data_IF_081540038968
#
_entry.id   IF_081540038968
#
_cell.length_a   1.000
_cell.length_b   1.000
_cell.length_c   1.000
_cell.angle_alpha   90.00
_cell.angle_beta   90.00
_cell.angle_gamma   90.00
#
_symmetry.space_group_name_H-M   'P 1'
#
loop_
_entity.id
_entity.type
_entity.pdbx_description
1 polymer ?
#
# COMPACT_ATOMS: atom_id res chain seq x y z
N UNK A 1 -26.44 23.06 -12.64
CA UNK A 1 -26.28 22.29 -14.00
C UNK A 1 -24.89 22.74 -14.58
N UNK A 2 -23.98 23.82 -14.81
CA UNK A 2 -22.47 24.08 -15.01
C UNK A 2 -21.47 23.60 -13.52
N UNK A 3 -22.00 24.09 -12.91
CA UNK A 3 -21.32 24.08 -11.28
C UNK A 3 -21.33 22.71 -10.90
N UNK A 4 -22.51 21.89 -11.13
CA UNK A 4 -22.77 20.39 -10.72
C UNK A 4 -21.87 19.60 -11.28
N UNK A 5 -21.72 20.11 -12.56
CA UNK A 5 -20.67 19.26 -13.80
C UNK A 5 -19.21 18.93 -13.72
N UNK A 6 -19.15 20.38 -13.15
CA UNK A 6 -17.36 20.63 -12.48
C UNK A 6 -17.42 20.27 -11.15
N UNK A 7 -18.53 19.98 -10.27
CA UNK A 7 -18.22 19.07 -8.92
C UNK A 7 -18.31 17.47 -9.00
N UNK A 8 -18.61 17.23 -9.85
CA UNK A 8 -18.96 15.56 -10.44
C UNK A 8 -17.58 15.47 -11.03
N UNK A 9 -16.91 16.51 -12.05
CA UNK A 9 -15.71 15.98 -12.62
C UNK A 9 -14.44 15.85 -11.56
N UNK A 10 -14.44 16.50 -10.93
CA UNK A 10 -13.55 16.55 -9.46
C UNK A 10 -13.80 15.87 -9.10
N UNK A 11 -14.87 14.63 -8.23
CA UNK A 11 -14.91 13.72 -7.57
C UNK A 11 -14.59 12.40 -8.40
N UNK A 12 -14.86 12.54 -9.85
CA UNK A 12 -14.52 11.34 -10.32
C UNK A 12 -12.84 11.36 -10.63
N UNK A 13 -12.30 12.60 -10.96
CA UNK A 13 -10.73 12.58 -11.25
C UNK A 13 -10.35 12.07 -9.38
N UNK A 14 -10.72 12.58 -8.46
CA UNK A 14 -10.10 12.42 -7.31
C UNK A 14 -10.32 11.35 -7.10
N UNK A 15 -11.34 10.38 -7.22
CA UNK A 15 -11.90 8.63 -7.30
C UNK A 15 -10.87 7.82 -7.88
N UNK A 16 -10.58 8.56 -9.52
CA UNK A 16 -9.76 8.04 -10.17
C UNK A 16 -8.05 7.93 -9.65
N UNK A 17 -8.05 9.14 -9.02
CA UNK A 17 -6.64 9.04 -8.76
C UNK A 17 -6.34 8.03 -7.08
N UNK A 18 -7.13 7.98 -6.38
CA UNK A 18 -7.48 7.42 -5.45
C UNK A 18 -7.34 5.36 -5.63
N UNK A 19 -8.17 5.21 -6.61
CA UNK A 19 -7.99 3.82 -7.66
C UNK A 19 -6.98 3.64 -8.37
N UNK A 20 -6.53 4.54 -8.88
CA UNK A 20 -4.73 4.22 -9.48
C UNK A 20 -4.00 4.14 -8.44
N UNK A 21 -3.61 5.12 -6.98
CA UNK A 21 -2.75 4.92 -6.00
C UNK A 21 -2.95 3.24 -5.31
N UNK A 22 -4.58 2.95 -4.88
CA UNK A 22 -4.55 1.53 -4.49
C UNK A 22 -4.41 0.42 -5.53
N UNK A 23 -4.24 0.71 -6.71
CA UNK A 23 -3.68 -0.31 -7.55
C UNK A 23 -2.15 -1.12 -7.25
N UNK A 24 -1.74 0.84 -7.49
CA UNK A 24 -0.63 0.49 -7.60
C UNK A 24 -0.08 -0.45 -6.46
N UNK A 25 -0.65 0.13 -4.95
CA UNK A 25 0.11 -0.30 -3.90
C UNK A 25 -0.59 -2.10 -3.88
N UNK A 26 -1.57 -2.44 -4.05
CA UNK A 26 -2.22 -3.61 -4.47
C UNK A 26 -0.97 -4.36 -5.14
N UNK A 27 -0.11 -3.88 -6.25
CA UNK A 27 0.27 -4.79 -7.46
C UNK A 27 1.81 -4.36 -6.60
N UNK A 28 2.15 -3.35 -5.80
CA UNK A 28 4.02 -3.05 -5.19
C UNK A 28 3.65 -4.23 -3.85
N UNK A 29 2.68 -4.62 -3.40
CA UNK A 29 2.88 -5.53 -2.55
C UNK A 29 2.99 -6.97 -3.49
N UNK A 30 2.13 -7.14 -3.59
CA UNK A 30 2.22 -8.53 -4.42
C UNK A 30 4.08 -8.83 -5.11
N UNK A 31 4.23 -7.61 -5.37
CA UNK A 31 5.61 -7.61 -5.99
C UNK A 31 7.44 -7.81 -4.96
N UNK A 32 6.38 -6.84 -4.21
CA UNK A 32 7.52 -6.83 -2.69
C UNK A 32 7.72 -7.95 -2.06
N UNK A 33 6.32 -8.33 -1.50
CA UNK A 33 6.23 -8.89 -0.33
C UNK A 33 6.06 -10.76 -1.00
N UNK A 34 5.27 -10.79 -2.33
CA UNK A 34 4.49 -11.81 -2.59
C UNK A 34 3.48 -12.00 -1.74
N UNK A 35 2.46 -11.15 -1.45
CA UNK A 35 1.10 -10.97 -1.17
C UNK A 35 0.15 -10.38 -1.45
N UNK A 36 -0.74 -11.37 -1.33
CA UNK A 36 -1.71 -10.83 -2.18
C UNK A 36 -2.85 -9.85 -1.35
N UNK A 37 -3.18 -8.51 -1.36
CA UNK A 37 -3.89 -7.64 -0.35
C UNK A 37 -5.28 -8.12 -0.15
N UNK A 38 -5.74 -8.68 -1.33
CA UNK A 38 -7.30 -8.89 -1.64
C UNK A 38 -7.40 -10.11 -1.27
N UNK A 39 -6.74 -11.17 -0.92
CA UNK A 39 -6.90 -12.17 -0.30
C UNK A 39 -6.83 -12.07 1.33
N UNK A 40 -5.62 -11.17 2.04
CA UNK A 40 -5.61 -11.16 3.07
C UNK A 40 -6.46 -10.14 3.69
N UNK A 41 -7.45 -9.25 2.98
CA UNK A 41 -8.50 -8.20 3.44
C UNK A 41 -9.89 -9.37 3.48
N UNK A 42 -10.03 -10.30 3.00
CA UNK A 42 -11.03 -11.52 3.04
C UNK A 42 -10.81 -12.04 4.20
N UNK A 43 -9.64 -12.52 4.55
CA UNK A 43 -8.90 -13.55 5.25
C UNK A 43 -9.16 -13.25 7.34
N UNK A 44 -9.22 -14.25 7.85
CA UNK A 44 -9.37 -14.36 9.00
C UNK A 44 -8.61 -13.09 9.78
N UNK A 45 -9.07 -12.51 11.28
CA UNK A 45 -8.57 -12.09 12.04
C UNK A 45 -6.95 -12.30 12.01
N UNK A 46 -6.83 -13.70 12.28
CA UNK A 46 -5.22 -14.47 12.59
C UNK A 46 -4.69 -14.28 11.44
N UNK A 47 -5.12 -14.43 10.21
CA UNK A 47 -4.39 -14.14 9.13
C UNK A 47 -3.64 -12.57 8.70
N UNK A 48 -4.56 -11.91 9.55
CA UNK A 48 -4.31 -10.95 9.01
C UNK A 48 -3.34 -9.82 10.10
N UNK A 49 -3.40 -10.91 11.15
CA UNK A 49 -2.23 -10.39 12.34
C UNK A 49 -0.87 -10.82 12.04
N UNK A 50 -0.86 -12.25 11.23
CA UNK A 50 0.52 -12.52 10.71
C UNK A 50 0.84 -11.56 9.77
N UNK A 51 0.07 -11.35 8.79
CA UNK A 51 0.69 -10.25 7.73
C UNK A 51 1.17 -9.25 8.14
N UNK A 52 0.62 -8.39 8.82
CA UNK A 52 0.52 -7.52 9.87
C UNK A 52 2.10 -7.17 10.10
N UNK A 53 2.29 -8.45 10.73
CA UNK A 53 3.68 -8.81 11.23
C UNK A 53 4.99 -9.54 10.39
N UNK A 54 4.07 -9.65 9.04
CA UNK A 54 5.45 -9.78 8.02
C UNK A 54 6.05 -8.41 7.32
N UNK A 55 4.67 -7.76 7.54
CA UNK A 55 5.05 -6.19 6.97
C UNK A 55 5.61 -5.35 7.77
N UNK A 56 5.40 -5.22 9.46
CA UNK A 56 6.23 -5.05 9.98
C UNK A 56 7.92 -5.00 9.91
N UNK A 57 8.30 -6.28 10.07
CA UNK A 57 9.31 -6.60 9.33
C UNK A 57 10.05 -6.25 8.23
N UNK A 58 9.52 -6.41 7.43
CA UNK A 58 9.85 -6.04 6.02
C UNK A 58 10.34 -4.78 5.87
N UNK A 59 9.24 -3.81 6.65
CA UNK A 59 9.38 -2.18 6.74
C UNK A 59 10.64 -1.66 7.59
N UNK A 60 10.86 -2.60 8.69
CA UNK A 60 12.04 -2.33 9.40
C UNK A 60 13.39 -2.99 9.07
N UNK A 61 13.27 -3.93 7.94
CA UNK A 61 14.62 -4.20 7.13
C UNK A 61 14.67 -3.15 6.35
N UNK A 62 13.85 -2.55 5.34
CA UNK A 62 14.12 -1.14 4.53
C UNK A 62 14.15 -0.25 5.44
N UNK A 63 14.29 0.13 6.52
CA UNK A 63 14.71 1.08 7.40
C UNK A 63 15.92 1.04 7.36
N UNK A 64 16.66 -0.44 8.10
CA UNK A 64 17.60 -0.52 8.43
C UNK A 64 18.94 -0.19 7.21
N UNK A 65 18.40 -0.84 5.63
CA UNK A 65 19.18 -0.67 4.66
C UNK A 65 19.61 0.90 4.54
N UNK A 66 18.38 1.45 4.55
CA UNK A 66 18.63 2.94 4.18
C UNK A 66 19.90 3.52 5.31
N UNK A 67 19.13 3.09 7.02
CA UNK A 67 20.52 3.68 7.82
C UNK A 67 21.79 3.28 7.71
N UNK A 68 22.20 1.95 6.91
CA UNK A 68 23.11 1.77 6.34
C UNK A 68 23.66 1.99 5.16
N UNK A 69 23.24 2.91 4.49
CA UNK A 69 23.67 3.35 3.14
C UNK A 69 23.44 2.13 1.95
N UNK A 70 22.48 1.14 2.11
CA UNK A 70 22.73 -0.17 1.33
C UNK A 70 21.99 0.36 0.24
N UNK A 71 22.74 -0.39 -0.68
CA UNK A 71 22.63 0.67 -2.21
C UNK A 71 20.92 -0.26 -2.70
N UNK A 72 20.55 -1.48 -2.21
CA UNK A 72 19.30 -2.07 -2.28
C UNK A 72 18.24 -1.21 -1.37
N UNK A 73 18.56 -0.04 -0.58
CA UNK A 73 17.52 0.74 -0.14
C UNK A 73 16.96 1.73 -1.04
N UNK A 74 15.47 1.39 -0.82
CA UNK A 74 14.38 2.10 -1.34
C UNK A 74 12.82 2.41 -0.82
N UNK A 75 12.91 4.04 -0.80
CA UNK A 75 11.98 4.57 -0.38
C UNK A 75 10.70 4.53 -0.60
N UNK A 76 10.35 4.13 -1.61
CA UNK A 76 9.05 3.78 -2.43
C UNK A 76 8.65 2.44 -2.13
N UNK A 77 9.67 1.43 -2.47
CA UNK A 77 9.62 0.15 -1.35
C UNK A 77 8.52 0.20 0.33
N UNK A 78 9.36 1.32 0.91
CA UNK A 78 9.24 1.30 2.45
C UNK A 78 7.55 2.11 2.21
N UNK A 79 7.29 3.13 1.37
CA UNK A 79 5.80 3.87 1.57
C UNK A 79 4.65 2.53 1.53
N UNK A 80 5.11 1.77 0.19
CA UNK A 80 4.29 0.89 -0.36
C UNK A 80 4.38 -0.07 0.83
N UNK A 81 5.00 -0.71 1.63
CA UNK A 81 4.87 -1.53 2.77
C UNK A 81 3.66 -1.02 4.17
N UNK A 82 4.19 0.40 4.36
CA UNK A 82 3.24 1.38 5.08
C UNK A 82 1.80 1.46 4.65
N UNK A 83 1.79 1.78 3.40
CA UNK A 83 0.81 1.99 3.19
C UNK A 83 -0.38 0.43 2.73
N UNK A 84 0.23 -1.02 2.49
CA UNK A 84 -0.57 -1.99 2.56
C UNK A 84 -0.69 -2.42 4.12
N UNK A 85 0.06 -1.77 5.22
CA UNK A 85 -0.49 -2.15 6.73
C UNK A 85 -1.37 -1.39 6.82
N UNK A 86 -1.23 0.07 6.68
CA UNK A 86 -2.20 0.88 7.15
C UNK A 86 -3.93 0.28 6.53
N UNK A 87 -3.72 0.06 5.21
CA UNK A 87 -5.08 -0.84 4.58
C UNK A 87 -5.77 -2.03 5.48
N UNK A 88 -4.74 -2.77 5.65
CA UNK A 88 -5.19 -3.93 6.54
C UNK A 88 -6.27 -3.75 8.07
N UNK A 89 -5.33 -2.87 8.83
CA UNK A 89 -6.17 -1.68 9.70
C UNK A 89 -5.75 -2.72 10.92
#
# INVERSE_FOLDING_TARGET
MEAELKHARTLFFARQKQNQLTAMQQVALQIIAGIDLDEVLKASQEEKERTKRRLTRLMERERLKGACGHWSYDLNRHIALKQAFDRIG
#
